data_IF_647910242150
#
_entry.id   IF_647910242150
#
_cell.length_a   1.000
_cell.length_b   1.000
_cell.length_c   1.000
_cell.angle_alpha   90.00
_cell.angle_beta   90.00
_cell.angle_gamma   90.00
#
_symmetry.space_group_name_H-M   'P 1'
#
loop_
_entity.id
_entity.type
_entity.pdbx_description
1 polymer ?
#
# COMPACT_ATOMS: atom_id res chain seq x y z
N UNK A 1 -5.98 -21.28 -9.12
CA UNK A 1 -5.51 -19.87 -9.67
C UNK A 1 -7.00 -19.55 -10.32
N UNK A 2 -7.41 -18.09 -9.69
CA UNK A 2 -8.39 -17.55 -9.82
C UNK A 2 -8.91 -17.86 -11.37
N UNK A 3 -10.46 -17.70 -11.46
CA UNK A 3 -10.48 -17.40 -12.98
C UNK A 3 -11.47 -16.68 -13.63
N UNK A 4 -12.04 -16.34 -12.73
CA UNK A 4 -12.82 -14.77 -12.83
C UNK A 4 -12.55 -13.55 -11.90
N UNK A 5 -13.33 -12.51 -11.75
CA UNK A 5 -12.08 -11.12 -10.90
C UNK A 5 -12.93 -11.03 -9.92
N UNK A 6 -14.05 -12.52 -10.07
CA UNK A 6 -15.25 -12.19 -8.50
C UNK A 6 -15.12 -13.60 -7.85
N UNK A 7 -13.98 -14.31 -8.15
CA UNK A 7 -13.27 -15.43 -7.31
C UNK A 7 -12.12 -14.47 -6.77
N UNK A 8 -11.71 -13.96 -7.30
CA UNK A 8 -10.79 -13.35 -6.74
C UNK A 8 -10.77 -12.20 -5.50
N UNK A 9 -12.39 -11.53 -5.37
CA UNK A 9 -12.81 -10.67 -4.59
C UNK A 9 -13.20 -10.99 -3.95
N UNK A 10 -14.31 -12.38 -3.84
CA UNK A 10 -14.65 -13.54 -2.89
C UNK A 10 -13.48 -14.22 -1.94
N UNK A 11 -12.30 -14.45 -3.08
CA UNK A 11 -11.10 -14.91 -1.93
C UNK A 11 -10.72 -13.61 -0.98
N UNK A 12 -10.39 -12.54 -1.15
CA UNK A 12 -9.82 -11.43 -0.55
C UNK A 12 -10.84 -10.68 0.43
N UNK A 13 -12.24 -11.27 0.02
CA UNK A 13 -13.36 -10.38 1.20
C UNK A 13 -12.76 -11.80 2.55
N UNK A 14 -12.90 -13.03 2.19
CA UNK A 14 -12.86 -13.94 2.96
C UNK A 14 -11.55 -14.34 3.78
N UNK A 15 -10.23 -13.18 3.77
CA UNK A 15 -8.72 -13.30 4.11
C UNK A 15 -9.11 -12.48 5.60
N UNK A 16 -8.93 -13.10 6.68
CA UNK A 16 -9.02 -12.41 7.80
C UNK A 16 -8.05 -11.82 7.95
N UNK A 17 -8.43 -10.53 8.71
CA UNK A 17 -7.70 -9.46 9.06
C UNK A 17 -6.51 -9.57 10.02
N UNK A 18 -5.25 -9.75 9.71
CA UNK A 18 -4.22 -10.20 10.45
C UNK A 18 -3.91 -8.57 11.77
N UNK A 19 -4.58 -7.29 11.34
CA UNK A 19 -4.55 -6.83 12.45
C UNK A 19 -6.06 -5.98 12.66
N UNK A 20 -6.75 -7.40 13.74
CA UNK A 20 -7.47 -6.77 14.23
C UNK A 20 -7.59 -6.55 15.35
N UNK A 21 -9.04 -6.15 16.03
CA UNK A 21 -9.29 -5.77 17.03
C UNK A 21 -8.54 -6.67 18.20
N UNK A 22 -8.43 -7.96 18.36
CA UNK A 22 -7.37 -8.76 19.48
C UNK A 22 -6.11 -8.27 19.10
N UNK A 23 -5.44 -8.19 18.11
CA UNK A 23 -4.10 -7.97 18.15
C UNK A 23 -3.84 -7.05 18.49
N UNK A 24 -4.76 -5.76 18.07
CA UNK A 24 -4.47 -4.25 18.69
C UNK A 24 -4.69 -4.10 20.58
N UNK A 25 -5.30 -4.87 20.51
CA UNK A 25 -5.74 -4.79 22.61
C UNK A 25 -4.43 -5.64 23.17
N UNK A 26 -4.00 -6.98 22.38
CA UNK A 26 -3.18 -8.03 22.88
C UNK A 26 -1.48 -7.39 22.49
N UNK A 27 -1.66 -6.47 21.94
CA UNK A 27 0.34 -5.94 20.88
C UNK A 27 0.65 -5.16 22.82
N UNK A 28 2.16 -5.67 22.38
CA UNK A 28 2.68 -5.72 23.74
C UNK A 28 3.41 -3.91 23.71
N UNK A 29 2.38 -2.92 23.80
CA UNK A 29 2.83 -1.66 23.03
C UNK A 29 4.04 -0.80 24.46
N UNK A 30 3.73 -1.40 25.57
CA UNK A 30 4.90 -1.23 26.68
C UNK A 30 5.80 -1.56 26.85
N UNK A 31 6.33 -2.95 26.01
CA UNK A 31 7.16 -3.15 26.04
C UNK A 31 8.51 -2.75 24.57
N UNK A 32 7.85 -1.71 24.21
CA UNK A 32 8.60 -1.05 22.66
C UNK A 32 10.09 0.03 23.07
N UNK A 33 9.76 0.65 24.27
CA UNK A 33 10.60 1.53 24.73
C UNK A 33 11.83 0.59 25.90
N UNK A 34 11.37 -0.67 26.05
CA UNK A 34 12.33 -1.88 26.61
C UNK A 34 13.47 -1.76 25.95
N UNK A 35 13.24 -1.87 24.35
CA UNK A 35 14.32 -2.56 23.46
C UNK A 35 15.05 -1.15 22.76
N UNK A 36 15.98 -0.80 22.00
CA UNK A 36 17.01 -0.15 21.72
C UNK A 36 16.27 -0.20 20.40
N UNK A 37 16.39 0.70 19.88
CA UNK A 37 16.16 0.87 18.02
C UNK A 37 17.25 1.81 17.65
N UNK A 38 17.72 1.26 16.65
CA UNK A 38 19.26 1.92 15.77
C UNK A 38 18.38 2.87 15.08
N UNK A 39 18.79 4.28 15.69
CA UNK A 39 18.62 5.36 15.08
C UNK A 39 18.52 5.59 13.63
N UNK A 40 19.32 5.05 12.57
CA UNK A 40 19.46 4.71 10.88
C UNK A 40 17.88 3.90 10.88
N UNK A 41 17.57 3.43 11.70
CA UNK A 41 15.78 3.46 11.01
C UNK A 41 15.21 4.03 11.39
N UNK A 42 14.85 5.38 11.94
CA UNK A 42 13.62 6.10 12.25
C UNK A 42 13.68 7.22 10.78
N UNK A 43 14.25 7.16 9.83
CA UNK A 43 13.97 8.01 8.94
C UNK A 43 12.91 7.06 7.63
N UNK A 44 13.50 5.46 7.54
CA UNK A 44 12.99 4.36 7.12
C UNK A 44 11.89 3.80 7.65
N UNK A 45 11.25 3.97 8.42
CA UNK A 45 10.44 3.88 9.86
C UNK A 45 8.86 5.05 9.20
N UNK A 46 9.84 6.51 9.26
CA UNK A 46 8.82 7.70 9.12
C UNK A 46 8.32 7.88 7.36
N UNK A 47 9.52 7.10 6.52
CA UNK A 47 8.85 6.81 5.18
C UNK A 47 8.09 5.84 4.82
N UNK A 48 8.08 4.40 5.42
CA UNK A 48 6.92 3.93 5.40
C UNK A 48 5.68 3.98 5.97
N UNK A 49 5.84 5.03 7.16
CA UNK A 49 4.55 5.62 7.50
C UNK A 49 4.10 6.25 6.69
N UNK A 50 4.71 7.49 5.98
CA UNK A 50 4.02 8.47 5.20
C UNK A 50 3.91 7.96 3.93
N UNK A 51 4.04 6.90 3.39
CA UNK A 51 3.96 6.19 1.87
C UNK A 51 2.56 5.66 2.10
N UNK A 52 2.43 4.64 3.17
CA UNK A 52 1.27 3.97 4.01
C UNK A 52 -0.19 4.82 4.10
N UNK A 53 0.09 5.91 4.67
CA UNK A 53 -0.69 7.27 4.67
C UNK A 53 -1.26 7.78 3.34
N UNK A 54 -0.07 7.94 2.40
CA UNK A 54 -0.56 8.55 0.68
C UNK A 54 -1.81 7.98 0.29
N UNK A 55 -1.70 6.69 0.53
CA UNK A 55 -2.90 5.67 0.39
C UNK A 55 -4.30 6.64 -0.33
N UNK A 56 -4.38 7.17 0.97
CA UNK A 56 -5.83 7.60 0.79
C UNK A 56 -5.85 8.68 -0.21
N UNK A 57 -4.84 9.64 -0.25
CA UNK A 57 -4.64 10.30 -1.54
C UNK A 57 -5.00 10.08 -3.07
N UNK A 58 -4.30 8.68 -2.85
CA UNK A 58 -4.85 7.90 -4.08
C UNK A 58 -5.76 7.33 -4.39
N UNK A 59 -6.75 6.64 -3.07
CA UNK A 59 -8.14 6.43 -3.33
C UNK A 59 -8.96 7.09 -3.56
N UNK A 60 -8.74 8.39 -3.45
CA UNK A 60 -9.54 9.50 -3.79
C UNK A 60 -9.42 10.11 -5.32
N UNK A 61 -8.31 9.91 -5.99
CA UNK A 61 -8.25 10.21 -7.10
C UNK A 61 -8.53 8.72 -8.08
N UNK A 62 -8.23 7.51 -7.91
CA UNK A 62 -8.32 6.67 -8.33
C UNK A 62 -10.17 6.28 -8.74
N UNK A 63 -10.84 7.09 -7.22
CA UNK A 63 -12.39 6.59 -7.67
C UNK A 63 -12.99 7.72 -8.69
N UNK A 64 -11.91 8.39 -9.21
CA UNK A 64 -12.45 9.43 -10.13
C UNK A 64 -12.29 9.04 -11.53
N UNK A 65 -11.64 8.06 -11.52
CA UNK A 65 -11.22 7.19 -13.13
C UNK A 65 -12.40 5.76 -13.39
N UNK A 66 -12.11 5.39 -14.40
CA UNK A 66 -12.51 4.52 -15.05
C UNK A 66 -12.50 3.19 -14.07
N UNK A 67 -10.94 2.60 -13.67
CA UNK A 67 -10.58 1.88 -12.92
C UNK A 67 -11.18 1.80 -11.16
N UNK A 68 -11.55 2.78 -10.91
CA UNK A 68 -12.18 3.24 -9.37
C UNK A 68 -13.46 2.78 -9.45
N UNK A 69 -14.14 3.52 -10.66
CA UNK A 69 -15.36 2.70 -11.23
C UNK A 69 -16.00 0.97 -11.13
N UNK A 70 -14.83 -0.21 -11.31
CA UNK A 70 -15.17 -0.95 -11.71
C UNK A 70 -15.14 -1.75 -9.93
N UNK A 71 -16.76 -2.07 -10.20
CA UNK A 71 -17.29 -3.02 -8.90
C UNK A 71 -16.17 -3.80 -7.97
N UNK A 72 -15.64 -4.52 -8.47
CA UNK A 72 -14.25 -5.38 -8.23
C UNK A 72 -13.26 -5.09 -7.37
N UNK A 73 -12.74 -3.59 -8.64
CA UNK A 73 -12.01 -2.73 -7.47
C UNK A 73 -12.15 -1.86 -6.14
N UNK A 74 -13.70 -1.22 -6.76
CA UNK A 74 -14.16 -0.38 -5.82
C UNK A 74 -14.67 -1.26 -4.33
N UNK A 75 -14.92 -2.28 -4.15
CA UNK A 75 -14.59 -3.00 -3.19
C UNK A 75 -13.54 -3.66 -2.93
N UNK A 76 -12.50 -3.58 -3.35
CA UNK A 76 -11.40 -4.27 -2.64
C UNK A 76 -10.12 -2.61 -2.33
N UNK A 77 -10.56 -1.68 -3.10
CA UNK A 77 -10.29 -0.38 -2.19
C UNK A 77 -10.82 0.21 -0.61
N UNK A 78 -12.52 0.04 -0.74
CA UNK A 78 -13.18 0.49 0.70
C UNK A 78 -12.46 -0.61 1.91
N UNK A 79 -11.82 -1.67 1.54
CA UNK A 79 -11.01 -2.45 2.58
C UNK A 79 -9.75 -1.95 2.13
N UNK A 80 -9.45 -2.01 1.75
CA UNK A 80 -7.99 -1.71 1.31
C UNK A 80 -7.20 -0.30 1.96
N UNK A 81 -7.70 0.35 1.62
CA UNK A 81 -7.54 1.78 2.45
C UNK A 81 -7.66 2.06 3.71
N UNK A 82 -8.34 1.07 4.40
CA UNK A 82 -8.41 1.42 6.20
C UNK A 82 -7.38 0.10 6.39
N UNK A 83 -7.04 -0.42 5.81
CA UNK A 83 -5.92 -1.35 6.09
C UNK A 83 -4.82 -0.50 6.02
N UNK A 84 -4.05 -0.05 4.93
CA UNK A 84 -3.39 1.27 4.86
C UNK A 84 -3.40 2.18 5.82
N UNK A 85 -4.16 3.01 5.93
CA UNK A 85 -4.61 4.12 7.20
C UNK A 85 -4.00 3.81 8.64
N UNK A 86 -4.49 2.06 8.78
CA UNK A 86 -4.30 1.75 10.00
C UNK A 86 -3.00 0.96 10.28
N UNK A 87 -2.48 0.68 9.22
CA UNK A 87 -0.90 0.46 9.31
C UNK A 87 0.18 1.77 9.33
N UNK A 88 -0.13 2.79 8.62
CA UNK A 88 0.43 4.35 8.87
C UNK A 88 0.17 4.69 10.61
N UNK A 89 -1.20 4.43 11.25
CA UNK A 89 -1.28 4.98 12.38
C UNK A 89 -0.47 4.31 13.43
N UNK A 90 -0.28 2.76 12.99
CA UNK A 90 0.48 1.78 13.79
C UNK A 90 1.69 1.90 13.87
N UNK A 91 2.39 2.52 12.85
CA UNK A 91 3.78 3.10 12.96
C UNK A 91 3.90 4.28 13.14
N UNK A 92 3.16 5.33 13.05
CA UNK A 92 3.16 6.25 14.20
C UNK A 92 3.27 5.96 15.64
N UNK A 93 2.42 5.41 15.74
CA UNK A 93 2.38 5.17 17.59
C UNK A 93 3.78 4.31 18.22
N UNK A 94 4.14 3.52 16.83
CA UNK A 94 5.58 2.93 17.08
C UNK A 94 6.63 3.80 17.39
N UNK A 95 6.82 4.87 16.78
CA UNK A 95 7.75 5.80 16.52
C UNK A 95 7.44 6.60 17.62
N UNK A 96 6.41 6.78 18.54
CA UNK A 96 6.04 7.72 19.17
C UNK A 96 6.81 6.63 20.65
N UNK A 97 6.45 5.64 21.00
CA UNK A 97 6.52 4.95 21.89
C UNK A 97 7.94 4.08 21.99
N UNK A 98 8.88 4.58 20.95
CA UNK A 98 10.14 4.21 21.03
C UNK A 98 10.84 5.25 21.16
N UNK A 99 10.43 6.46 21.63
CA UNK A 99 11.03 7.91 22.11
C UNK A 99 11.45 8.86 21.03
N UNK A 100 10.69 8.82 19.76
CA UNK A 100 10.59 9.52 18.64
C UNK A 100 9.28 10.04 18.16
N UNK A 101 9.00 11.44 19.13
CA UNK A 101 7.82 11.61 18.97
C UNK A 101 7.23 12.30 17.57
N UNK A 102 6.25 12.41 16.95
CA UNK A 102 5.90 12.70 16.13
C UNK A 102 4.82 13.87 16.51
N UNK A 103 4.54 14.73 15.19
CA UNK A 103 3.77 15.86 15.92
C UNK A 103 2.09 15.73 15.63
N UNK A 104 1.46 16.08 16.58
CA UNK A 104 -0.34 15.72 16.71
C UNK A 104 -0.72 16.19 15.34
N UNK A 105 -0.51 16.31 14.13
CA UNK A 105 -1.10 16.36 12.88
C UNK A 105 0.18 16.14 11.88
N UNK A 106 1.06 15.22 12.36
CA UNK A 106 1.86 14.67 11.53
C UNK A 106 1.41 14.24 10.22
N UNK A 107 0.15 13.97 10.29
CA UNK A 107 -0.50 13.31 8.61
C UNK A 107 -0.75 14.31 7.79
N UNK A 108 -1.21 15.42 8.38
CA UNK A 108 -0.93 16.97 7.54
C UNK A 108 0.22 17.47 7.15
N UNK A 109 1.44 17.22 8.47
CA UNK A 109 2.73 17.41 7.92
C UNK A 109 3.48 16.90 6.78
N UNK A 110 2.95 15.02 6.84
CA UNK A 110 3.72 14.04 5.95
C UNK A 110 2.59 14.67 4.57
N UNK A 111 1.58 14.81 4.37
CA UNK A 111 1.05 15.33 3.01
C UNK A 111 1.49 16.81 2.88
N UNK A 112 1.75 17.60 3.50
CA UNK A 112 2.30 19.07 3.28
C UNK A 112 3.75 18.96 2.08
N UNK A 113 4.52 17.91 2.84
CA UNK A 113 5.63 17.23 2.33
C UNK A 113 6.11 16.95 0.71
N UNK A 114 4.71 15.97 0.20
CA UNK A 114 4.21 15.75 -0.32
C UNK A 114 4.71 17.01 -1.87
N UNK A 115 5.92 16.74 -2.48
CA UNK A 115 6.39 17.68 -3.54
C UNK A 115 4.95 18.21 -4.38
N UNK A 116 4.74 19.72 -4.51
CA UNK A 116 4.14 20.53 -5.56
C UNK A 116 3.72 19.77 -6.72
N UNK A 117 4.72 19.60 -7.40
CA UNK A 117 5.24 19.01 -8.66
C UNK A 117 3.87 16.84 -8.49
N UNK A 118 4.19 16.32 -7.06
CA UNK A 118 3.17 15.56 -6.98
C UNK A 118 1.40 15.69 -6.88
N UNK A 119 1.50 17.22 -6.07
CA UNK A 119 -0.20 17.38 -6.10
C UNK A 119 -0.46 18.37 -6.64
N UNK A 120 0.23 18.93 -7.98
CA UNK A 120 -0.40 19.99 -8.64
C UNK A 120 -0.15 19.29 -10.30
N UNK A 121 0.72 18.61 -10.59
CA UNK A 121 0.30 17.93 -11.50
C UNK A 121 0.41 16.58 -11.51
N UNK A 122 -0.70 15.74 -11.02
CA UNK A 122 -1.19 14.60 -11.31
C UNK A 122 -1.78 14.97 -13.01
N UNK A 123 -0.73 15.20 -13.93
CA UNK A 123 -1.36 15.32 -15.40
C UNK A 123 -1.08 13.59 -15.65
N UNK A 124 -0.18 12.52 -14.91
CA UNK A 124 0.21 11.93 -15.77
C UNK A 124 -1.03 10.72 -15.90
N UNK A 125 -1.81 10.98 -14.35
CA UNK A 125 -3.21 10.05 -13.99
C UNK A 125 -4.45 10.46 -14.81
N UNK A 126 -4.97 11.55 -15.05
CA UNK A 126 -5.75 12.13 -16.07
C UNK A 126 -5.36 11.88 -17.98
N UNK A 127 -3.55 11.62 -18.16
CA UNK A 127 -3.56 11.48 -18.99
C UNK A 127 -3.75 9.68 -20.04
N UNK A 128 -2.94 9.13 -18.56
CA UNK A 128 -2.94 7.76 -18.93
C UNK A 128 -4.47 7.23 -18.68
N UNK A 129 -4.84 7.81 -17.78
CA UNK A 129 -6.82 7.35 -17.68
C UNK A 129 -7.56 7.66 -19.00
N UNK A 130 -7.36 9.08 -19.48
CA UNK A 130 -8.30 9.05 -20.30
C UNK A 130 -7.58 8.90 -21.72
N UNK A 131 -6.32 8.74 -21.73
CA UNK A 131 -5.88 8.02 -23.63
C UNK A 131 -6.50 6.31 -23.47
N UNK A 132 -6.39 5.40 -22.34
CA UNK A 132 -6.26 4.17 -22.67
C UNK A 132 -7.74 3.51 -22.03
N UNK A 133 -8.80 3.96 -21.17
CA UNK A 133 -9.69 3.34 -20.97
C UNK A 133 -10.09 2.21 -20.37
N UNK A 134 -10.94 1.23 -20.79
CA UNK A 134 -10.61 0.05 -19.85
C UNK A 134 -9.62 -0.92 -20.00
N UNK A 135 -8.33 -0.36 -20.73
CA UNK A 135 -7.55 -1.50 -21.00
C UNK A 135 -6.13 -0.98 -19.95
N UNK A 136 -6.07 0.65 -19.25
CA UNK A 136 -5.55 1.01 -18.57
C UNK A 136 -5.68 0.28 -17.22
N UNK A 137 -7.00 -0.63 -16.82
CA UNK A 137 -7.05 -1.10 -15.48
C UNK A 137 -6.31 -2.40 -14.56
N UNK A 138 -5.94 -3.27 -16.45
CA UNK A 138 -4.80 -4.33 -15.79
C UNK A 138 -3.64 -3.73 -15.73
N UNK A 139 -3.03 -2.15 -16.93
CA UNK A 139 -1.54 -1.67 -16.21
C UNK A 139 -1.52 -1.19 -14.32
N UNK A 140 -2.58 -0.86 -14.45
CA UNK A 140 -2.79 -0.07 -13.16
C UNK A 140 -2.75 -1.02 -11.91
N UNK A 141 -3.39 -2.45 -12.48
CA UNK A 141 -3.43 -3.37 -11.15
C UNK A 141 -1.72 -3.89 -11.07
N UNK A 142 -1.05 -3.77 -12.13
CA UNK A 142 0.37 -4.53 -12.36
C UNK A 142 1.16 -3.57 -11.35
N UNK A 143 0.80 -2.30 -11.43
CA UNK A 143 1.52 -0.98 -11.11
C UNK A 143 1.31 -1.36 -9.57
N UNK A 144 -0.33 -1.79 -8.49
CA UNK A 144 -0.42 -1.62 -7.43
C UNK A 144 0.58 -3.33 -7.08
N UNK A 145 0.50 -4.10 -7.96
CA UNK A 145 1.28 -4.94 -7.95
C UNK A 145 2.56 -5.25 -7.30
N UNK A 146 3.38 -4.26 -7.94
CA UNK A 146 4.69 -4.28 -7.73
C UNK A 146 5.12 -3.44 -6.57
N UNK A 147 3.83 -2.25 -6.13
CA UNK A 147 4.10 -1.67 -5.16
C UNK A 147 4.13 -2.67 -3.78
N UNK A 148 3.13 -3.40 -3.97
CA UNK A 148 2.83 -4.55 -2.49
C UNK A 148 3.76 -4.92 -2.40
N UNK A 149 4.22 -5.83 -3.42
CA UNK A 149 5.35 -6.92 -3.46
C UNK A 149 6.68 -6.31 -2.91
N UNK A 150 6.27 -4.79 -3.40
CA UNK A 150 8.08 -3.73 -2.90
C UNK A 150 7.86 -3.28 -1.43
N UNK A 151 6.33 -2.78 -1.38
CA UNK A 151 6.55 -2.73 0.36
C UNK A 151 6.63 -4.05 1.23
N UNK A 152 6.02 -4.80 0.89
CA UNK A 152 6.48 -6.22 1.63
C UNK A 152 8.05 -6.86 1.87
N UNK A 153 8.46 -6.71 0.79
CA UNK A 153 10.21 -6.74 0.78
C UNK A 153 10.61 -5.91 1.40
N UNK A 154 10.16 -4.59 1.50
CA UNK A 154 10.54 -3.16 2.29
C UNK A 154 10.20 -3.49 4.26
N UNK A 155 9.19 -4.29 4.46
CA UNK A 155 9.08 -4.37 5.76
C UNK A 155 9.95 -5.82 5.71
N UNK A 156 10.51 -6.93 5.48
CA UNK A 156 11.01 -7.83 5.66
C UNK A 156 12.39 -7.62 5.60
N UNK A 157 12.58 -6.78 4.90
CA UNK A 157 14.22 -6.58 5.20
C UNK A 157 13.94 -5.49 6.64
N UNK A 158 13.35 -4.95 6.49
CA UNK A 158 13.54 -3.52 7.64
C UNK A 158 13.26 -4.54 9.54
N UNK A 159 12.49 -6.22 9.52
CA UNK A 159 12.50 -6.37 10.40
C UNK A 159 13.86 -7.60 10.38
N UNK A 160 14.71 -7.62 9.73
CA UNK A 160 15.44 -8.46 10.09
C UNK A 160 16.78 -7.65 10.36
N UNK A 161 16.84 -6.65 9.95
CA UNK A 161 18.17 -5.66 10.01
C UNK A 161 17.62 -4.95 11.53
N UNK A 162 16.50 -4.64 11.58
CA UNK A 162 16.36 -3.79 13.06
C UNK A 162 16.47 -4.67 14.03
N UNK A 163 16.37 -5.91 14.28
CA UNK A 163 16.69 -6.85 15.47
C UNK A 163 15.52 -6.07 16.83
N UNK A 164 14.30 -5.22 16.59
CA UNK A 164 13.61 -4.88 17.43
C UNK A 164 12.64 -5.79 17.71
N UNK A 165 12.40 -6.72 18.91
CA UNK A 165 11.29 -7.67 18.69
C UNK A 165 9.88 -7.15 18.48
N UNK A 166 9.06 -6.00 18.74
CA UNK A 166 7.99 -5.55 19.36
C UNK A 166 7.99 -5.05 17.67
N UNK A 167 8.95 -4.10 17.09
CA UNK A 167 8.97 -3.87 15.57
C UNK A 167 8.85 -4.95 14.52
N UNK A 168 9.52 -6.09 15.22
CA UNK A 168 9.40 -7.25 14.30
C UNK A 168 7.90 -7.48 13.86
N UNK A 169 7.39 -8.02 15.11
CA UNK A 169 5.99 -8.63 15.66
C UNK A 169 4.91 -7.76 14.46
N UNK A 170 5.45 -6.03 14.57
CA UNK A 170 4.38 -5.04 14.08
C UNK A 170 4.20 -5.58 12.69
N UNK A 171 5.62 -5.25 12.34
CA UNK A 171 5.73 -5.54 10.65
C UNK A 171 5.35 -6.79 9.98
N UNK A 172 5.56 -7.95 10.74
CA UNK A 172 5.26 -9.03 10.13
C UNK A 172 3.38 -9.11 10.20
N UNK A 173 2.82 -8.62 11.21
CA UNK A 173 1.22 -8.41 10.84
C UNK A 173 1.03 -7.52 9.93
N UNK A 174 1.42 -6.64 9.82
CA UNK A 174 1.54 -5.39 7.85
C UNK A 174 1.59 -6.43 7.09
N UNK A 175 3.18 -7.00 7.13
CA UNK A 175 3.70 -7.85 5.71
C UNK A 175 2.41 -9.27 5.43
N UNK A 176 1.58 -9.28 6.63
CA UNK A 176 0.66 -10.44 6.48
C UNK A 176 -0.52 -10.04 5.26
N UNK A 177 -0.96 -8.50 5.51
CA UNK A 177 -2.03 -7.98 5.13
C UNK A 177 -1.38 -7.14 3.83
N UNK A 178 -0.09 -7.08 3.46
CA UNK A 178 0.57 -6.92 2.13
C UNK A 178 0.53 -8.07 1.30
N UNK A 179 0.77 -8.74 1.67
CA UNK A 179 0.36 -10.30 0.62
C UNK A 179 -1.13 -10.50 0.52
N UNK A 180 -1.89 -10.09 0.91
CA UNK A 180 -3.03 -10.37 0.25
C UNK A 180 -3.31 -9.41 -0.29
N UNK A 181 -2.82 -7.86 -0.51
CA UNK A 181 -3.08 -6.90 -1.26
C UNK A 181 -1.98 -7.22 -2.61
N UNK A 182 -1.29 -7.78 -2.67
CA UNK A 182 -0.23 -8.14 -3.25
C UNK A 182 -0.83 -8.93 -4.51
N UNK A 183 -1.28 -10.07 -3.62
CA UNK A 183 -2.04 -11.36 -4.41
C UNK A 183 -3.12 -10.89 -5.09
N UNK A 184 -3.95 -10.08 -4.26
CA UNK A 184 -5.36 -9.51 -4.93
C UNK A 184 -5.26 -8.65 -6.51
N UNK A 185 -4.46 -7.78 -6.40
CA UNK A 185 -3.28 -6.75 -7.55
C UNK A 185 -3.12 -7.93 -8.47
N UNK A 186 -2.35 -8.60 -8.35
CA UNK A 186 -1.46 -9.44 -9.01
C UNK A 186 -2.57 -10.50 -10.06
N UNK A 187 -3.27 -10.85 -9.46
CA UNK A 187 -5.10 -12.05 -9.99
C UNK A 187 -5.51 -10.49 -10.91
N UNK A 188 -5.89 -10.06 -10.46
CA UNK A 188 -6.97 -8.78 -11.23
C UNK A 188 -6.22 -8.34 -12.87
N UNK A 189 -4.48 -8.27 -12.27
CA UNK A 189 -3.73 -7.80 -13.18
C UNK A 189 -3.55 -8.73 -14.66
N UNK A 190 -3.29 -10.16 -13.94
CA UNK A 190 -3.21 -11.60 -14.72
C UNK A 190 -4.62 -11.48 -15.66
N UNK A 191 -5.80 -11.18 -15.36
CA UNK A 191 -6.98 -12.12 -15.63
C UNK A 191 -7.03 -10.31 -17.03
N UNK A 192 -6.54 -9.16 -16.33
CA UNK A 192 -7.06 -8.06 -17.47
C UNK A 192 -6.33 -8.37 -18.64
N UNK A 193 -4.63 -9.06 -18.14
CA UNK A 193 -3.55 -8.93 -19.37
C UNK A 193 -3.85 -10.11 -19.84
N UNK A 194 -4.00 -11.11 -19.57
CA UNK A 194 -4.35 -12.78 -20.77
C UNK A 194 -5.28 -11.70 -21.51
N UNK A 195 -6.76 -10.95 -21.38
CA UNK A 195 -7.66 -10.71 -22.29
C UNK A 195 -7.05 -10.65 -23.48
N UNK A 196 -5.67 -9.85 -23.80
CA UNK A 196 -5.44 -9.37 -25.10
C UNK A 196 -3.78 -9.29 -25.04
N UNK A 197 -3.39 -8.95 -26.54
CA UNK A 197 -1.43 -8.83 -26.72
C UNK A 197 -1.58 -7.21 -26.45
N UNK A 198 -2.30 -6.71 -26.63
CA UNK A 198 -2.25 -5.09 -26.46
C UNK A 198 -2.54 -4.60 -24.87
N UNK A 199 -2.92 -5.26 -24.31
CA UNK A 199 -3.27 -4.92 -22.66
C UNK A 199 -1.67 -5.46 -21.87
N UNK A 200 -1.24 -6.41 -22.43
CA UNK A 200 0.19 -6.80 -21.97
C UNK A 200 1.54 -5.90 -22.45
N UNK A 201 1.40 -5.33 -24.10
CA UNK A 201 1.68 -4.54 -24.77
C UNK A 201 2.13 -3.56 -23.59
N UNK A 202 0.73 -2.48 -23.36
CA UNK A 202 0.39 -1.16 -22.89
C UNK A 202 0.68 -1.51 -21.54
N UNK A 203 0.81 -2.05 -20.36
CA UNK A 203 0.90 -2.75 -19.35
C UNK A 203 3.03 -2.16 -18.62
N UNK A 204 3.04 -3.23 -20.18
CA UNK A 204 4.85 -3.03 -20.43
C UNK A 204 5.42 -1.53 -20.42
N UNK A 205 4.85 -0.68 -21.95
CA UNK A 205 4.90 0.13 -21.69
C UNK A 205 5.04 1.01 -20.47
N UNK A 206 3.69 0.92 -19.89
CA UNK A 206 3.46 1.98 -18.82
C UNK A 206 4.65 1.79 -17.53
N UNK A 207 4.80 0.39 -17.07
CA UNK A 207 6.16 0.42 -16.32
C UNK A 207 6.90 0.30 -16.50
N UNK A 208 7.76 0.50 -17.88
CA UNK A 208 8.91 0.37 -18.13
C UNK A 208 9.18 2.10 -18.04
N UNK A 209 7.85 3.17 -18.86
CA UNK A 209 8.52 3.98 -18.69
C UNK A 209 8.24 5.00 -17.94
N UNK A 210 7.04 4.86 -16.98
CA UNK A 210 6.51 5.48 -15.94
C UNK A 210 6.41 5.21 -14.47
N UNK A 211 7.02 3.82 -14.40
CA UNK A 211 7.10 2.93 -12.58
C UNK A 211 7.98 3.87 -11.95
N UNK A 212 8.45 4.41 -10.70
CA UNK A 212 9.02 4.61 -9.61
C UNK A 212 8.60 3.99 -8.99
N UNK A 213 9.59 3.46 -7.78
CA UNK A 213 9.33 3.83 -6.30
C UNK A 213 8.35 4.49 -5.89
N UNK A 214 6.98 4.22 -5.13
CA UNK A 214 6.33 5.33 -4.29
C UNK A 214 7.36 5.84 -3.26
N UNK A 215 6.88 7.13 -2.62
CA UNK A 215 7.70 7.81 -1.62
C UNK A 215 9.26 8.36 -2.01
#
# INVERSE_FOLDING_TARGET
MHETEADVLDWYESQPRAINSEFLKSFPWHEVAKHRLDPGFIPILVYMRDVESFTEIYHEELLRTPTGKHPVIKKFMERWSVEENQHAELLNRFLNEAGFPTCAHWLAEAKASIPFRYTFENRIYPLITNCFGKYFSGAHMVWGAINEMTTLQGYRQLWQKAGHPVLEQLLRAIAREESVHSHFYWSIARLHLERSKFSRGLARFIINRFWTPVG
#
